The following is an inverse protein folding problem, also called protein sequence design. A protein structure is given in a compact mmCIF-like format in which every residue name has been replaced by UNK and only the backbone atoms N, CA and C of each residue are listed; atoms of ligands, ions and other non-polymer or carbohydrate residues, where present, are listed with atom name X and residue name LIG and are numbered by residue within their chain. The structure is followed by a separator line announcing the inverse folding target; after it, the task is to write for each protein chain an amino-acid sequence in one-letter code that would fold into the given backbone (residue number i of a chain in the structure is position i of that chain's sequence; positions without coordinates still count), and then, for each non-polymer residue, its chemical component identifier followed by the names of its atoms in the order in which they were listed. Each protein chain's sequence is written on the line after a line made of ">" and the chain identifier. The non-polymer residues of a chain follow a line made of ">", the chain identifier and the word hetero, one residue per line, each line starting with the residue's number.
data_IF_887216997296
#
_entry.id   IF_887216997296
#
_cell.length_a   1.000
_cell.length_b   1.000
_cell.length_c   1.000
_cell.angle_alpha   90.00
_cell.angle_beta   90.00
_cell.angle_gamma   90.00
#
_symmetry.space_group_name_H-M   'P 1'
#
loop_
_entity.id
_entity.type
_entity.pdbx_description
1 polymer ?
#
# COMPACT_ATOMS: atom_id res chain seq x y z
N UNK A 1 -12.21 -4.40 -1.24
CA UNK A 1 -11.40 -3.41 -2.58
C UNK A 1 -12.70 -4.07 -3.78
N UNK A 2 -13.72 -3.47 -3.90
CA UNK A 2 -14.82 -4.08 -5.29
C UNK A 2 -14.93 -2.86 -6.08
N UNK A 3 -16.57 -2.95 -6.94
CA UNK A 3 -16.19 -2.25 -7.74
C UNK A 3 -17.94 -1.82 -7.53
N UNK A 4 -18.30 -0.18 -8.29
CA UNK A 4 -19.29 0.33 -7.86
C UNK A 4 -20.04 0.79 -9.35
N UNK A 5 -21.15 -0.41 -10.04
CA UNK A 5 -21.74 -0.08 -10.74
C UNK A 5 -23.04 0.38 -10.96
N UNK A 6 -23.45 1.09 -11.51
CA UNK A 6 -25.22 1.65 -11.38
C UNK A 6 -25.48 2.03 -9.98
N UNK A 7 -24.81 2.37 -9.16
CA UNK A 7 -24.96 2.34 -7.65
C UNK A 7 -25.01 0.67 -6.65
N UNK A 8 -25.01 -0.08 -7.24
CA UNK A 8 -24.46 -1.31 -6.71
C UNK A 8 -22.96 -1.83 -6.63
N UNK A 9 -23.12 -1.52 -5.26
CA UNK A 9 -21.39 -2.63 -4.85
C UNK A 9 -21.18 -3.77 -5.25
N UNK A 10 -20.43 -4.06 -6.07
CA UNK A 10 -19.89 -5.68 -6.13
C UNK A 10 -18.32 -5.64 -5.43
N UNK A 11 -18.39 -6.97 -4.92
CA UNK A 11 -16.79 -7.16 -4.31
C UNK A 11 -15.99 -7.83 -5.09
N UNK A 12 -14.68 -7.42 -5.14
CA UNK A 12 -13.88 -8.02 -6.15
C UNK A 12 -12.98 -8.85 -5.32
N UNK A 13 -12.47 -8.68 -4.17
CA UNK A 13 -11.75 -9.19 -3.37
C UNK A 13 -11.50 -8.70 -1.92
N UNK A 14 -11.48 -9.79 -0.50
CA UNK A 14 -11.41 -9.09 0.45
C UNK A 14 -9.85 -8.79 0.72
N UNK A 15 -9.47 -8.40 1.73
CA UNK A 15 -7.76 -7.67 1.98
C UNK A 15 -7.78 -7.19 3.72
N UNK A 16 -7.02 -8.25 3.98
CA UNK A 16 -6.70 -8.37 5.51
C UNK A 16 -6.22 -6.99 5.72
N UNK A 17 -7.11 -6.05 6.67
CA UNK A 17 -6.31 -4.88 6.94
C UNK A 17 -7.58 -3.51 6.76
N UNK A 18 -7.58 -2.33 7.36
CA UNK A 18 -8.71 -1.34 6.89
C UNK A 18 -7.77 -0.94 5.44
N UNK A 19 -8.61 -0.99 4.71
CA UNK A 19 -8.39 -0.98 3.04
C UNK A 19 -8.62 0.90 3.52
N UNK A 20 -7.18 1.39 2.63
CA UNK A 20 -6.61 3.03 2.53
C UNK A 20 -5.48 3.22 1.59
N UNK A 21 -5.97 4.32 0.89
CA UNK A 21 -4.74 4.23 -1.08
C UNK A 21 -5.46 3.41 -2.06
N UNK A 22 -5.93 3.72 -2.95
CA UNK A 22 -6.07 2.98 -3.85
C UNK A 22 -5.73 3.91 -5.17
N UNK A 23 -4.12 3.04 -5.93
CA UNK A 23 -4.02 3.56 -7.56
C UNK A 23 -4.14 2.64 -8.64
N UNK A 24 -4.61 2.85 -9.37
CA UNK A 24 -4.74 2.38 -10.38
C UNK A 24 -3.91 2.47 -11.39
N UNK A 25 -3.14 1.57 -12.09
CA UNK A 25 -2.24 1.32 -13.47
C UNK A 25 -2.46 -0.14 -14.16
N UNK A 26 -3.54 0.19 -15.87
CA UNK A 26 -3.77 -0.63 -16.22
C UNK A 26 -4.79 -1.31 -15.80
N UNK A 27 -4.37 -2.93 -15.98
CA UNK A 27 -5.88 -3.71 -14.96
C UNK A 27 -5.55 -3.97 -13.42
N UNK A 28 -4.03 -3.73 -12.85
CA UNK A 28 -3.93 -3.47 -11.82
C UNK A 28 -4.18 -2.59 -10.76
N UNK A 29 -4.74 -2.75 -9.75
CA UNK A 29 -5.46 -1.50 -8.55
C UNK A 29 -4.00 -2.10 -7.46
N UNK A 30 -3.37 -1.03 -7.13
CA UNK A 30 -2.56 -1.23 -6.35
C UNK A 30 -3.54 -0.49 -4.46
N UNK A 31 -3.52 -1.35 -3.64
CA UNK A 31 -4.73 -1.00 -2.34
C UNK A 31 -3.87 -0.71 -1.44
N UNK A 32 -3.56 0.11 -0.87
CA UNK A 32 -2.94 -0.02 0.80
C UNK A 32 -3.90 -1.33 1.88
N UNK A 33 -3.46 -1.39 2.68
CA UNK A 33 -4.11 -1.94 4.32
C UNK A 33 -3.40 -1.34 5.07
N UNK A 34 -4.13 -1.07 6.15
CA UNK A 34 -3.29 -0.45 7.15
C UNK A 34 -4.31 -1.44 8.82
N UNK A 35 -3.37 -1.88 9.46
CA UNK A 35 -3.62 -2.73 10.92
C UNK A 35 -4.67 -1.78 11.58
N UNK A 36 -5.84 -1.95 11.94
CA UNK A 36 -7.13 -1.67 12.92
C UNK A 36 -6.15 -1.27 14.29
N UNK A 37 -6.41 0.14 15.01
CA UNK A 37 -5.57 -0.07 16.25
C UNK A 37 -6.95 -0.16 16.88
N UNK A 38 -6.37 -0.63 18.65
CA UNK A 38 -7.58 -1.03 18.95
C UNK A 38 -8.71 0.17 19.42
N UNK A 39 -7.97 1.52 20.13
CA UNK A 39 -8.78 2.85 19.68
C UNK A 39 -9.85 3.23 18.37
N UNK A 40 -9.89 2.30 17.42
CA UNK A 40 -9.93 2.92 16.02
C UNK A 40 -11.04 1.67 15.54
N UNK A 41 -11.26 0.78 16.75
CA UNK A 41 -11.89 -0.16 16.10
C UNK A 41 -13.59 -0.11 15.35
N UNK A 42 -14.27 0.96 16.34
CA UNK A 42 -15.35 1.77 16.07
C UNK A 42 -15.71 2.23 14.40
N UNK A 43 -14.61 2.25 13.81
CA UNK A 43 -14.38 2.68 12.38
C UNK A 43 -14.49 1.70 11.12
N UNK A 44 -13.88 0.31 12.23
CA UNK A 44 -13.93 -0.40 11.14
C UNK A 44 -14.56 -2.45 11.39
N UNK A 45 -15.73 -1.96 12.14
CA UNK A 45 -16.73 -3.47 12.27
C UNK A 45 -16.62 -3.91 10.81
N UNK A 46 -16.27 -5.42 11.99
CA UNK A 46 -16.11 -6.31 11.22
C UNK A 46 -14.61 -7.15 10.65
N UNK A 47 -13.97 -5.63 10.74
CA UNK A 47 -12.62 -6.63 10.56
C UNK A 47 -11.68 -7.31 11.68
N UNK A 48 -11.02 -8.13 11.33
CA UNK A 48 -9.85 -8.49 12.51
C UNK A 48 -9.18 -7.83 12.83
N UNK A 49 -9.05 -7.46 13.94
CA UNK A 49 -7.77 -6.60 14.37
C UNK A 49 -6.46 -7.58 14.11
N UNK A 50 -6.44 -8.88 14.73
CA UNK A 50 -5.34 -9.37 14.98
C UNK A 50 -4.83 -9.96 13.36
N UNK A 51 -5.68 -10.06 12.68
CA UNK A 51 -5.34 -10.15 11.41
C UNK A 51 -5.17 -9.43 10.44
N UNK A 52 -5.06 -8.14 11.09
CA UNK A 52 -4.90 -6.71 10.06
C UNK A 52 -3.24 -6.68 9.64
N UNK A 53 -3.26 -6.14 8.67
CA UNK A 53 -2.05 -5.93 7.95
C UNK A 53 -1.57 -4.90 7.29
N UNK A 54 -0.30 -4.03 7.31
CA UNK A 54 0.02 -2.77 6.85
C UNK A 54 1.09 -3.37 5.71
N UNK A 55 0.58 -3.13 4.29
CA UNK A 55 0.87 -3.45 3.31
C UNK A 55 -0.01 -2.76 1.76
N UNK A 56 0.86 -3.21 1.09
CA UNK A 56 0.46 -2.54 -0.43
C UNK A 56 0.11 -3.85 -1.16
N UNK A 57 -0.81 -3.99 -1.73
CA UNK A 57 -1.41 -5.42 -2.35
C UNK A 57 -1.14 -5.05 -3.82
N UNK A 58 -0.92 -5.63 -4.52
CA UNK A 58 -1.21 -5.59 -6.03
C UNK A 58 -2.57 -6.29 -6.44
N UNK A 59 -3.83 -6.16 -6.79
CA UNK A 59 -4.85 -6.73 -7.75
C UNK A 59 -4.99 -6.78 -9.11
N UNK A 60 -5.40 -7.44 -9.61
CA UNK A 60 -5.89 -7.64 -10.79
C UNK A 60 -7.11 -7.79 -10.87
N UNK A 61 -7.90 -6.45 -11.45
CA UNK A 61 -9.04 -6.17 -11.13
C UNK A 61 -9.80 -6.85 -12.46
N UNK A 62 -9.32 -7.57 -13.49
CA UNK A 62 -9.93 -8.45 -14.39
C UNK A 62 -10.41 -9.54 -13.60
N UNK A 63 -9.57 -10.68 -13.11
CA UNK A 63 -9.49 -11.31 -12.62
C UNK A 63 -10.11 -11.62 -10.75
N UNK A 64 -10.06 -10.33 -10.32
CA UNK A 64 -9.94 -10.15 -9.22
C UNK A 64 -9.14 -11.18 -7.77
N UNK A 65 -8.00 -11.44 -8.64
CA UNK A 65 -7.24 -11.82 -8.38
C UNK A 65 -5.74 -10.88 -7.24
N UNK A 66 -5.55 -11.24 -6.36
CA UNK A 66 -3.96 -10.64 -5.84
C UNK A 66 -3.34 -11.19 -5.95
N UNK A 67 -1.72 -10.39 -6.84
CA UNK A 67 -0.77 -10.59 -7.75
C UNK A 67 0.32 -10.66 -7.38
N UNK A 68 0.54 -9.59 -6.19
CA UNK A 68 1.41 -9.56 -4.94
C UNK A 68 1.32 -8.65 -3.90
N UNK A 69 2.58 -8.51 -2.86
CA UNK A 69 1.86 -7.76 -2.27
C UNK A 69 3.41 -7.21 -1.05
N UNK A 70 3.54 -6.06 -0.89
CA UNK A 70 4.53 -5.63 0.31
C UNK A 70 4.27 -5.54 1.48
N UNK A 71 4.41 -5.97 2.11
CA UNK A 71 3.97 -6.05 3.70
C UNK A 71 5.11 -5.57 4.79
N UNK A 72 5.07 -4.53 5.46
CA UNK A 72 5.59 -3.80 6.17
C UNK A 72 5.36 -4.46 8.08
N UNK A 73 5.66 -5.49 8.43
CA UNK A 73 5.74 -6.15 9.83
C UNK A 73 5.10 -5.06 10.78
N UNK A 74 6.23 -4.27 10.98
CA UNK A 74 6.52 -3.25 12.05
C UNK A 74 5.51 -1.99 11.61
N UNK A 75 4.66 -1.94 10.35
CA UNK A 75 4.28 -0.68 10.10
C UNK A 75 2.28 -0.71 10.68
N UNK A 76 1.70 0.47 10.70
CA UNK A 76 0.65 0.07 11.38
C UNK A 76 -0.32 1.00 10.09
N UNK A 77 -0.02 1.95 9.48
CA UNK A 77 -0.84 2.71 8.19
C UNK A 77 -0.53 3.56 6.77
N UNK A 78 -1.00 2.78 6.08
CA UNK A 78 -0.96 3.22 4.70
C UNK A 78 -2.17 4.39 4.76
N UNK A 79 -1.74 5.88 4.16
CA UNK A 79 -2.71 6.62 3.54
C UNK A 79 -3.16 6.34 2.15
N UNK A 80 -2.06 7.61 1.34
CA UNK A 80 -2.72 7.22 -0.13
C UNK A 80 -1.30 6.68 -0.95
N UNK A 81 -1.75 6.34 -1.97
CA UNK A 81 -1.03 5.54 -2.87
C UNK A 81 -1.21 6.41 -4.18
N UNK A 82 0.11 6.54 -4.77
CA UNK A 82 0.32 7.33 -6.01
C UNK A 82 1.34 7.03 -7.28
N UNK A 83 0.88 6.78 -7.76
CA UNK A 83 1.89 6.23 -8.98
C UNK A 83 2.91 7.65 -9.73
N UNK A 84 4.38 7.89 -9.66
CA UNK A 84 5.16 8.87 -10.21
C UNK A 84 5.42 8.22 -11.30
N UNK A 85 5.61 9.23 -12.66
CA UNK A 85 5.95 8.28 -13.88
C UNK A 85 7.83 8.61 -13.94
N UNK A 86 8.01 7.55 -14.15
CA UNK A 86 9.52 7.35 -14.00
C UNK A 86 10.50 8.03 -14.41
N UNK A 87 10.43 9.36 -15.29
CA UNK A 87 11.13 10.49 -14.86
C UNK A 87 11.25 11.15 -14.08
N UNK A 88 10.11 11.09 -13.16
CA UNK A 88 10.17 11.62 -11.85
C UNK A 88 11.13 10.96 -10.56
N UNK A 89 10.67 9.79 -10.53
CA UNK A 89 11.87 8.89 -9.65
C UNK A 89 13.04 9.05 -9.72
N UNK A 90 13.74 9.24 -10.32
CA UNK A 90 15.49 9.76 -10.00
C UNK A 90 15.53 10.40 -9.48
N UNK A 91 16.26 10.45 -8.34
CA UNK A 91 16.46 11.27 -7.62
C UNK A 91 16.04 12.30 -6.56
N UNK A 92 15.34 11.61 -6.10
CA UNK A 92 14.83 11.63 -4.70
C UNK A 92 15.43 12.21 -3.65
N UNK A 93 15.43 13.69 -3.71
CA UNK A 93 16.75 14.18 -2.21
C UNK A 93 16.42 13.92 -1.12
N UNK A 94 16.90 12.59 -0.30
CA UNK A 94 16.71 12.58 0.99
C UNK A 94 17.86 13.35 1.41
N UNK A 95 17.65 14.55 2.08
CA UNK A 95 18.28 14.93 2.97
C UNK A 95 18.41 14.44 4.02
N UNK A 96 19.24 13.34 4.63
CA UNK A 96 19.62 13.32 6.25
C UNK A 96 19.95 13.93 6.34
N UNK A 97 19.22 14.95 7.35
CA UNK A 97 19.24 16.11 8.41
C UNK A 97 20.30 15.14 8.93
N UNK A 98 21.80 15.63 9.12
CA UNK A 98 22.94 15.25 9.78
C UNK A 98 22.59 15.65 11.64
N UNK A 99 21.65 15.78 12.09
CA UNK A 99 21.21 15.73 13.67
C UNK A 99 20.30 14.78 14.30
N UNK A 100 19.40 14.26 13.22
CA UNK A 100 18.34 12.89 13.85
C UNK A 100 19.32 11.84 13.42
N UNK A 101 19.26 10.79 14.76
CA UNK A 101 20.06 9.64 15.06
C UNK A 101 19.59 8.29 14.03
N UNK A 102 20.37 8.20 12.70
CA UNK A 102 20.65 7.30 11.88
C UNK A 102 19.33 6.25 12.27
N UNK A 103 19.30 5.68 12.98
CA UNK A 103 18.82 4.67 13.83
C UNK A 103 16.85 5.15 13.64
N UNK A 104 16.43 6.41 13.46
CA UNK A 104 15.16 7.00 13.30
C UNK A 104 14.60 7.10 12.23
N UNK A 105 15.80 7.38 11.34
CA UNK A 105 15.20 7.79 10.35
C UNK A 105 15.12 6.71 8.72
N UNK A 106 16.06 5.69 9.12
CA UNK A 106 15.82 4.42 8.42
C UNK A 106 14.71 3.35 8.71
N UNK A 107 14.15 3.81 9.77
CA UNK A 107 12.37 3.15 10.07
C UNK A 107 11.37 4.15 9.28
N UNK A 108 11.54 5.34 8.64
CA UNK A 108 10.54 6.21 8.13
C UNK A 108 10.55 6.01 6.41
N UNK A 109 11.59 5.58 6.27
CA UNK A 109 12.00 5.72 5.02
C UNK A 109 12.51 4.56 3.98
N UNK A 110 11.35 3.64 3.19
CA UNK A 110 11.72 2.90 2.38
C UNK A 110 11.87 3.08 1.25
N UNK A 111 13.28 2.96 0.66
CA UNK A 111 13.30 3.72 -1.07
C UNK A 111 13.65 1.68 -1.46
N UNK A 112 12.98 1.64 -2.90
CA UNK A 112 13.19 0.43 -3.45
C UNK A 112 13.89 0.66 -4.93
N UNK A 113 15.46 0.71 -4.86
CA UNK A 113 15.43 1.00 -6.04
C UNK A 113 15.65 -0.60 -7.00
N UNK A 114 14.71 -1.03 -7.83
CA UNK A 114 14.28 -1.98 -8.79
C UNK A 114 15.89 -1.81 -9.33
N UNK A 115 17.05 -2.50 -9.75
CA UNK A 115 17.86 -2.77 -10.42
C UNK A 115 17.15 -3.38 -11.94
N UNK A 116 16.79 -2.81 -12.68
CA UNK A 116 16.32 -2.86 -13.78
C UNK A 116 17.36 -3.61 -15.06
N UNK A 117 17.94 -4.49 -15.03
CA UNK A 117 19.00 -4.58 -15.66
C UNK A 117 17.76 -5.37 -16.94
N UNK A 118 18.35 -3.44 -17.97
CA UNK A 118 18.08 -3.88 -19.85
C UNK A 118 18.57 -4.99 -19.62
N UNK A 119 17.84 -6.15 -19.98
CA UNK A 119 18.14 -7.36 -20.95
C UNK A 119 17.80 -6.75 -22.38
N UNK A 120 19.06 -6.67 -23.04
CA UNK A 120 19.35 -6.48 -24.14
C UNK A 120 18.76 -7.35 -25.15
#
# INVERSE_FOLDING_TARGET
>A
LGFVDRGRFEPAIKLDGWTRGLYLHRNIAFVGTSRVLPRFTQYAPGLDIEQSICGVHAVDITSGTRVGSLIWPGGNQIFPIEGIPRAFSTGFPFRANARHDRRSLDSLFYAFQTDLREDS
#
